data_IF_485820164376
#
_entry.id   IF_485820164376
#
_cell.length_a   1.000
_cell.length_b   1.000
_cell.length_c   1.000
_cell.angle_alpha   90.00
_cell.angle_beta   90.00
_cell.angle_gamma   90.00
#
_symmetry.space_group_name_H-M   'P 1'
#
loop_
_entity.id
_entity.type
_entity.pdbx_description
1 polymer ?
#
# COMPACT_ATOMS: atom_id res chain seq x y z
N UNK A 1 13.21 4.12 -15.79
CA UNK A 1 12.37 3.72 -15.38
C UNK A 1 11.01 4.45 -15.16
N UNK A 2 9.95 4.37 -15.59
CA UNK A 2 8.81 5.19 -15.40
C UNK A 2 8.41 4.17 -13.93
N UNK A 3 8.45 4.99 -12.79
CA UNK A 3 8.74 4.51 -11.11
C UNK A 3 7.85 3.71 -11.14
N UNK A 4 7.91 2.53 -10.56
CA UNK A 4 7.53 1.65 -10.21
C UNK A 4 6.50 1.54 -9.01
N UNK A 5 5.54 0.72 -8.57
CA UNK A 5 4.39 0.89 -7.83
C UNK A 5 4.80 -0.63 -6.97
N UNK A 6 5.88 -0.18 -6.64
CA UNK A 6 6.22 -0.74 -5.56
C UNK A 6 6.28 -1.08 -3.92
N UNK A 7 5.00 -0.12 -3.82
CA UNK A 7 4.85 -0.47 -2.62
C UNK A 7 3.18 -0.47 -2.28
N UNK A 8 2.88 -1.19 -1.06
CA UNK A 8 1.33 -1.44 -1.02
C UNK A 8 0.99 -1.08 0.90
N UNK A 9 0.07 0.35 0.28
CA UNK A 9 -0.70 0.35 1.99
C UNK A 9 -1.99 -0.09 1.74
N UNK A 10 -2.43 -0.80 2.82
CA UNK A 10 -3.29 -0.98 3.50
C UNK A 10 -4.16 -0.32 4.81
N UNK A 11 -5.08 0.36 4.53
CA UNK A 11 -5.80 0.92 5.66
C UNK A 11 -6.96 0.37 5.92
N UNK A 12 -7.79 0.25 7.32
CA UNK A 12 -8.94 -0.39 7.38
C UNK A 12 -9.46 0.67 8.33
N UNK A 13 -10.46 0.95 8.65
CA UNK A 13 -11.51 1.54 9.73
C UNK A 13 -12.86 1.45 9.82
N UNK A 14 -13.53 1.74 10.87
CA UNK A 14 -14.54 1.44 10.88
C UNK A 14 -15.63 2.05 10.52
N UNK A 15 -15.40 3.18 10.38
CA UNK A 15 -15.84 4.03 9.17
C UNK A 15 -15.52 4.22 7.80
N UNK A 16 -16.66 3.43 6.95
CA UNK A 16 -15.95 2.24 5.67
C UNK A 16 -16.12 4.15 4.55
N UNK A 17 -16.89 5.30 5.35
CA UNK A 17 -17.26 6.60 4.07
C UNK A 17 -15.85 7.21 4.07
N UNK A 18 -15.19 6.89 5.38
CA UNK A 18 -13.99 7.58 5.58
C UNK A 18 -13.04 7.29 4.94
N UNK A 19 -12.68 5.98 4.67
CA UNK A 19 -11.61 5.21 3.99
C UNK A 19 -11.86 5.14 2.40
N UNK A 20 -13.28 5.45 1.91
CA UNK A 20 -13.19 6.12 0.22
C UNK A 20 -12.58 6.91 0.00
N UNK A 21 -13.17 8.00 1.08
CA UNK A 21 -12.16 9.45 0.16
C UNK A 21 -10.65 9.04 0.01
N UNK A 22 -9.83 8.15 0.43
CA UNK A 22 -8.97 7.33 0.05
C UNK A 22 -8.66 6.95 -1.47
N UNK A 23 -9.94 7.26 -2.12
CA UNK A 23 -9.70 7.34 -3.60
C UNK A 23 -9.57 8.42 -4.08
N UNK A 24 -9.70 9.41 -3.77
CA UNK A 24 -9.06 10.56 -4.45
C UNK A 24 -8.81 11.83 -3.13
N UNK A 25 -7.31 11.74 -3.27
CA UNK A 25 -7.23 12.36 -2.25
C UNK A 25 -7.48 14.21 -2.09
N UNK A 26 -7.91 14.65 -3.60
CA UNK A 26 -8.25 16.10 -3.72
C UNK A 26 -9.58 16.48 -2.72
N UNK A 27 -10.50 15.23 -2.30
CA UNK A 27 -11.64 14.89 -1.89
C UNK A 27 -11.10 15.53 0.19
N UNK A 28 -9.82 14.99 0.31
CA UNK A 28 -9.19 15.32 1.57
C UNK A 28 -8.27 16.59 1.19
N UNK A 29 -7.48 16.86 0.33
CA UNK A 29 -6.53 18.29 0.08
C UNK A 29 -6.74 18.38 -0.87
N UNK A 30 -7.51 19.50 -1.53
CA UNK A 30 -8.16 19.54 -3.13
C UNK A 30 -6.77 20.49 -3.55
N UNK A 31 -6.74 20.13 -4.52
CA UNK A 31 -5.35 20.68 -5.18
C UNK A 31 -5.97 21.96 -6.46
N UNK A 32 -5.78 23.01 -6.36
CA UNK A 32 -5.80 24.61 -6.96
C UNK A 32 -6.29 24.52 -8.54
N UNK A 33 -7.38 24.74 -8.55
CA UNK A 33 -8.27 24.54 -10.37
C UNK A 33 -7.14 24.65 -11.75
N UNK A 34 -6.05 25.65 -11.34
CA UNK A 34 -5.17 25.45 -12.11
C UNK A 34 -3.61 24.85 -12.20
N UNK A 35 -3.27 24.06 -10.88
CA UNK A 35 -2.74 23.07 -11.38
C UNK A 35 -3.14 21.42 -12.08
N UNK A 36 -4.83 21.12 -11.33
CA UNK A 36 -5.19 20.39 -11.88
C UNK A 36 -5.73 20.24 -12.93
N UNK A 37 -5.33 21.52 -14.73
CA UNK A 37 -5.47 21.41 -16.30
C UNK A 37 -3.57 21.03 -16.27
N UNK A 38 -2.70 21.34 -15.56
CA UNK A 38 -1.34 20.53 -15.65
C UNK A 38 -1.06 19.31 -15.75
N UNK A 39 -0.74 18.98 -16.96
CA UNK A 39 -0.35 17.18 -17.73
C UNK A 39 0.36 16.55 -16.25
N UNK A 40 -0.09 15.42 -15.39
CA UNK A 40 0.21 14.69 -15.24
C UNK A 40 2.27 14.18 -15.17
N UNK A 41 2.82 14.49 -14.01
CA UNK A 41 4.04 14.79 -13.82
C UNK A 41 5.81 14.78 -15.00
N UNK A 42 5.34 14.69 -16.18
CA UNK A 42 6.10 14.79 -16.60
C UNK A 42 5.85 15.94 -18.10
N UNK A 43 5.44 16.65 -17.89
CA UNK A 43 5.25 18.26 -18.22
C UNK A 43 4.64 19.27 -17.44
N UNK A 44 4.70 19.02 -15.84
CA UNK A 44 4.34 20.27 -14.71
C UNK A 44 5.28 19.93 -13.91
N UNK A 45 6.48 20.80 -13.57
CA UNK A 45 7.04 20.43 -12.24
C UNK A 45 6.15 20.96 -10.96
N UNK A 46 5.34 22.21 -11.46
CA UNK A 46 4.53 23.23 -10.72
C UNK A 46 3.80 22.03 -9.74
N UNK A 47 3.04 21.35 -10.12
CA UNK A 47 1.82 20.73 -10.26
C UNK A 47 2.42 19.37 -9.51
N UNK A 48 4.05 19.06 -9.52
CA UNK A 48 4.34 17.62 -9.02
C UNK A 48 4.95 18.01 -7.84
N UNK A 49 5.15 19.65 -7.57
CA UNK A 49 5.94 20.27 -6.07
C UNK A 49 4.96 20.24 -5.18
N UNK A 50 3.66 20.47 -5.65
CA UNK A 50 2.40 21.22 -5.03
C UNK A 50 2.13 19.53 -4.58
N UNK A 51 2.05 18.60 -5.30
CA UNK A 51 1.69 17.35 -4.39
C UNK A 51 2.65 16.84 -4.02
N UNK A 52 3.64 17.01 -3.74
CA UNK A 52 5.16 16.42 -2.75
C UNK A 52 4.76 17.03 -1.15
N UNK A 53 5.12 18.60 -1.41
CA UNK A 53 4.47 19.76 -0.21
C UNK A 53 3.15 18.80 0.26
N UNK A 54 1.87 18.84 -0.32
CA UNK A 54 0.57 18.76 0.25
C UNK A 54 0.25 17.43 0.51
N UNK A 55 0.18 16.25 -0.65
CA UNK A 55 -0.08 15.07 -0.27
C UNK A 55 1.22 14.24 0.09
N UNK A 56 2.26 14.91 0.39
CA UNK A 56 3.32 13.97 0.52
C UNK A 56 3.88 12.83 -0.34
N UNK A 57 3.51 12.73 -1.80
CA UNK A 57 4.25 11.86 -3.04
C UNK A 57 3.52 12.81 -3.69
N UNK A 58 4.43 12.63 -5.24
CA UNK A 58 4.64 12.95 -6.12
C UNK A 58 3.70 12.57 -7.57
N UNK A 59 2.94 11.72 -6.83
CA UNK A 59 1.91 10.76 -7.86
C UNK A 59 0.46 10.54 -7.48
N UNK A 60 -0.35 10.64 -7.94
CA UNK A 60 -2.55 10.28 -7.17
C UNK A 60 -1.81 8.41 -7.38
N UNK A 61 -2.65 7.58 -6.32
CA UNK A 61 -2.25 6.30 -6.05
C UNK A 61 -2.64 5.47 -7.13
N UNK A 62 -2.04 4.70 -7.79
CA UNK A 62 -1.70 3.92 -9.19
C UNK A 62 -3.12 3.16 -9.15
N UNK A 63 -3.24 2.50 -7.89
CA UNK A 63 -4.10 1.64 -8.02
C UNK A 63 -5.13 2.05 -6.41
N UNK A 64 -6.22 1.60 -6.80
CA UNK A 64 -7.28 1.63 -5.70
C UNK A 64 -7.83 0.62 -5.33
N UNK A 65 -8.21 -0.56 -4.29
CA UNK A 65 -9.27 -1.66 -4.21
C UNK A 65 -9.76 -1.18 -2.93
N UNK A 66 -10.95 -1.43 -3.16
CA UNK A 66 -11.53 -1.60 -1.94
C UNK A 66 -12.34 -2.97 -1.77
N UNK A 67 -11.68 -3.66 -0.59
CA UNK A 67 -11.99 -5.14 0.03
C UNK A 67 -13.33 -5.03 1.14
N UNK A 68 -14.69 -5.12 0.50
CA UNK A 68 -15.98 -4.77 1.40
C UNK A 68 -16.21 -5.79 2.08
N UNK A 69 -15.84 -7.42 2.24
CA UNK A 69 -16.00 -8.30 3.40
C UNK A 69 -15.25 -7.94 4.46
N UNK A 70 -14.13 -6.98 4.42
CA UNK A 70 -13.18 -6.60 5.26
C UNK A 70 -13.37 -4.95 5.77
N UNK A 71 -13.75 -3.88 5.10
CA UNK A 71 -13.82 -2.60 5.40
C UNK A 71 -12.64 -2.25 5.14
N UNK A 72 -11.93 -2.51 4.12
CA UNK A 72 -10.36 -2.25 3.50
C UNK A 72 -10.12 -1.80 2.75
N UNK A 73 -8.99 -0.74 2.63
CA UNK A 73 -8.73 -0.29 1.39
C UNK A 73 -7.32 -0.48 1.18
N UNK A 74 -6.81 -1.13 -0.32
CA UNK A 74 -5.51 -1.20 -0.39
C UNK A 74 -5.07 0.19 -1.88
N UNK A 75 -4.01 0.72 -1.94
CA UNK A 75 -3.52 1.29 -2.22
C UNK A 75 -2.00 1.04 -3.10
N UNK A 76 -1.96 1.21 -4.11
CA UNK A 76 -0.29 1.02 -4.54
C UNK A 76 0.22 2.47 -4.71
N UNK A 77 1.59 3.05 -3.96
CA UNK A 77 2.00 4.07 -4.37
C UNK A 77 3.50 3.91 -4.56
N UNK A 78 3.67 4.36 -5.74
CA UNK A 78 5.53 4.64 -5.60
C UNK A 78 5.96 5.43 -4.53
N UNK A 79 7.17 4.02 -4.06
CA UNK A 79 8.01 4.81 -3.09
C UNK A 79 7.67 4.82 -1.35
N UNK A 80 6.56 5.80 -1.66
CA UNK A 80 6.38 6.13 -0.16
C UNK A 80 4.97 5.83 0.18
N UNK A 81 4.15 5.50 1.48
CA UNK A 81 3.08 5.27 2.17
C UNK A 81 2.50 6.87 2.10
N UNK A 82 1.07 6.62 1.56
CA UNK A 82 0.52 8.19 1.90
C UNK A 82 0.32 8.42 3.07
N UNK A 83 0.80 8.46 4.08
CA UNK A 83 0.81 8.62 5.56
C UNK A 83 0.08 10.42 6.00
N UNK A 84 0.77 11.46 5.30
CA UNK A 84 -0.14 12.63 5.38
C UNK A 84 -1.21 12.31 4.78
N UNK A 85 -1.50 12.07 4.01
CA UNK A 85 -2.86 12.12 3.22
C UNK A 85 -4.06 11.63 4.50
N UNK A 86 -3.56 10.04 5.14
CA UNK A 86 -4.50 9.32 5.81
C UNK A 86 -4.44 10.31 7.25
N UNK A 87 -3.17 10.95 7.59
CA UNK A 87 -3.57 11.88 9.02
C UNK A 87 -4.26 13.13 8.84
N UNK A 88 -4.20 13.47 7.60
CA UNK A 88 -5.27 14.81 7.49
C UNK A 88 -6.72 14.21 7.32
N UNK A 89 -7.13 13.56 6.86
CA UNK A 89 -8.15 12.52 6.69
C UNK A 89 -8.07 11.83 7.97
N UNK A 90 -7.71 11.56 8.88
CA UNK A 90 -7.88 11.53 10.56
C UNK A 90 -8.58 12.30 11.38
N UNK A 91 -7.68 14.04 11.21
CA UNK A 91 -8.09 15.21 11.44
C UNK A 91 -9.73 15.45 11.33
N UNK A 92 -10.17 14.89 10.02
CA UNK A 92 -11.57 15.02 9.66
C UNK A 92 -12.41 14.62 10.32
N UNK A 93 -11.94 12.79 11.03
CA UNK A 93 -12.55 11.95 11.59
C UNK A 93 -12.34 11.76 13.32
N UNK A 94 -12.08 12.40 13.81
CA UNK A 94 -11.20 12.43 15.18
C UNK A 94 -11.33 11.45 16.05
N UNK A 95 -12.29 10.74 15.96
CA UNK A 95 -12.87 9.25 16.61
C UNK A 95 -12.54 7.91 15.69
N UNK A 96 -11.74 8.13 15.19
CA UNK A 96 -11.87 7.28 14.11
C UNK A 96 -10.11 6.43 14.54
N UNK A 97 -10.10 5.37 14.30
CA UNK A 97 -8.74 5.22 14.20
C UNK A 97 -8.43 4.07 12.79
N UNK A 98 -7.81 4.83 11.77
CA UNK A 98 -7.20 4.02 10.71
C UNK A 98 -5.72 3.05 11.04
N UNK A 99 -6.17 2.01 11.17
CA UNK A 99 -5.27 1.31 10.98
C UNK A 99 -4.44 1.02 9.28
N UNK A 100 -3.37 1.04 9.62
CA UNK A 100 -2.22 0.92 8.12
C UNK A 100 -1.11 -0.24 8.70
N UNK A 101 -1.31 -0.64 6.95
CA UNK A 101 -0.13 -1.79 7.32
C UNK A 101 0.64 -1.13 5.97
N UNK A 102 1.94 -1.45 5.72
CA UNK A 102 2.46 -1.20 4.41
C UNK A 102 3.65 -2.50 4.17
N UNK A 103 4.00 -2.75 2.86
CA UNK A 103 4.53 -3.47 2.65
C UNK A 103 5.33 -3.10 0.87
N UNK A 104 6.52 -3.55 0.90
CA UNK A 104 7.31 -3.38 -1.08
C UNK A 104 6.93 -4.51 -1.33
N UNK A 105 7.65 -4.62 -2.49
CA UNK A 105 7.73 -5.54 -3.64
C UNK A 105 8.61 -6.30 -3.79
N UNK A 106 9.57 -5.93 -2.39
CA UNK A 106 10.78 -6.86 -2.08
C UNK A 106 9.83 -7.73 -0.91
N UNK A 107 9.55 -8.59 -1.42
CA UNK A 107 8.57 -9.33 -0.42
C UNK A 107 9.41 -10.15 1.13
N UNK A 108 8.67 -9.83 1.97
CA UNK A 108 9.34 -10.29 3.67
C UNK A 108 10.53 -9.09 3.93
N UNK A 109 10.53 -7.98 3.53
CA UNK A 109 11.16 -7.06 3.41
C UNK A 109 10.41 -5.47 4.20
N UNK A 110 11.21 -4.57 4.48
CA UNK A 110 10.51 -2.71 4.73
C UNK A 110 8.74 -3.17 4.99
N UNK A 111 9.04 -4.19 5.74
CA UNK A 111 7.27 -3.91 6.21
C UNK A 111 6.91 -3.32 7.31
N UNK A 112 5.88 -2.67 7.37
CA UNK A 112 5.20 -1.80 9.04
C UNK A 112 3.74 -1.53 9.19
N UNK A 113 3.72 -1.55 10.64
CA UNK A 113 2.22 -0.99 10.75
C UNK A 113 1.89 -0.14 11.66
N UNK A 114 1.08 0.56 11.49
CA UNK A 114 0.75 1.66 12.35
C UNK A 114 -0.84 1.94 12.72
N UNK A 115 -1.14 2.77 13.92
CA UNK A 115 -2.38 3.79 13.58
C UNK A 115 -2.48 5.02 13.77
N UNK A 116 -3.08 5.53 12.76
CA UNK A 116 -3.54 6.99 12.96
C UNK A 116 -4.82 7.40 13.51
N UNK A 117 -4.76 8.47 14.49
CA UNK A 117 -5.98 8.80 15.29
C UNK A 117 -5.53 10.18 15.01
N UNK A 118 -6.91 11.09 14.83
CA UNK A 118 -7.02 12.62 15.03
C UNK A 118 -5.37 13.48 13.96
N UNK A 119 -4.86 12.76 13.58
CA UNK A 119 -3.28 13.34 12.83
C UNK A 119 -2.34 12.53 13.48
N UNK A 120 -2.28 11.88 14.45
CA UNK A 120 -1.31 11.35 15.35
C UNK A 120 -0.66 10.02 15.03
N UNK A 121 0.52 9.94 14.59
CA UNK A 121 0.65 7.91 14.25
C UNK A 121 1.17 7.76 15.25
N UNK A 122 0.68 6.27 15.87
CA UNK A 122 0.98 5.47 17.25
C UNK A 122 1.19 4.18 16.79
N UNK A 123 2.04 3.36 17.87
CA UNK A 123 2.11 1.74 17.91
C UNK A 123 2.61 1.64 16.62
N UNK A 124 3.20 2.47 16.10
CA UNK A 124 4.35 2.16 14.66
C UNK A 124 5.17 0.74 15.14
N UNK A 125 5.20 -0.73 14.34
CA UNK A 125 6.19 -1.27 14.50
C UNK A 125 6.38 -1.99 13.27
N UNK A 126 8.11 -1.87 12.67
CA UNK A 126 8.80 -2.05 11.89
C UNK A 126 8.80 -3.85 11.93
N UNK A 127 8.50 -4.58 10.66
CA UNK A 127 9.03 -5.98 10.83
C UNK A 127 10.09 -6.37 10.74
N UNK A 128 11.19 -7.45 11.29
CA UNK A 128 11.99 -7.36 11.25
C UNK A 128 12.08 -8.33 9.61
N UNK A 129 13.39 -7.74 8.79
CA UNK A 129 13.32 -8.41 7.29
C UNK A 129 13.38 -9.90 7.26
N UNK A 130 13.00 -10.64 6.56
CA UNK A 130 12.51 -12.17 6.20
C UNK A 130 12.42 -12.64 8.09
N UNK A 131 11.35 -12.13 8.42
CA UNK A 131 10.61 -12.75 9.70
C UNK A 131 9.14 -13.03 9.17
N UNK A 132 8.99 -14.24 10.02
CA UNK A 132 6.94 -14.62 9.43
C UNK A 132 6.22 -13.79 9.40
N UNK A 133 6.49 -12.80 9.81
CA UNK A 133 5.47 -11.56 10.62
C UNK A 133 5.88 -10.61 8.84
N UNK A 134 6.98 -10.35 8.97
CA UNK A 134 7.27 -9.99 7.48
C UNK A 134 6.55 -10.26 5.88
N UNK A 135 6.48 -11.86 6.22
CA UNK A 135 6.11 -12.41 5.06
C UNK A 135 4.94 -12.26 5.01
N UNK A 136 4.04 -12.73 6.10
CA UNK A 136 2.81 -12.61 6.27
C UNK A 136 1.90 -11.08 6.04
N UNK A 137 2.48 -10.42 6.55
CA UNK A 137 2.51 -8.97 6.34
C UNK A 137 2.66 -8.80 4.40
N UNK A 138 3.96 -9.06 4.49
CA UNK A 138 3.44 -9.12 2.70
C UNK A 138 2.67 -9.75 1.95
N UNK A 139 2.81 -11.04 2.28
CA UNK A 139 1.20 -12.03 1.37
C UNK A 139 -0.17 -11.28 1.52
N UNK A 140 -0.52 -10.79 2.48
CA UNK A 140 -1.46 -10.12 2.52
C UNK A 140 -1.34 -8.84 1.54
N UNK A 141 -0.44 -8.14 1.54
CA UNK A 141 -0.94 -6.79 0.82
C UNK A 141 -0.38 -7.49 -0.97
N UNK A 142 0.32 -8.11 -0.80
CA UNK A 142 0.71 -8.97 -2.49
C UNK A 142 0.30 -10.37 -2.37
N UNK A 143 -0.91 -11.09 -2.64
CA UNK A 143 -1.49 -12.42 -2.15
C UNK A 143 -1.00 -13.23 -3.54
N UNK A 144 -0.36 -12.56 -4.48
CA UNK A 144 -0.34 -13.41 -5.65
C UNK A 144 1.10 -13.91 -5.20
N UNK A 145 1.81 -12.96 -4.56
CA UNK A 145 2.86 -13.80 -4.51
C UNK A 145 3.08 -14.39 -3.32
N UNK A 146 2.54 -14.86 -2.27
CA UNK A 146 2.37 -16.78 -1.66
C UNK A 146 3.26 -17.44 -2.23
N UNK A 147 1.95 -18.02 -3.47
CA UNK A 147 2.67 -18.73 -4.32
C UNK A 147 4.09 -18.93 -4.30
N UNK A 148 4.81 -18.21 -4.82
CA UNK A 148 6.35 -18.08 -4.68
C UNK A 148 7.26 -18.52 -3.51
N UNK A 149 6.76 -18.96 -2.25
CA UNK A 149 7.23 -19.23 -1.00
C UNK A 149 6.85 -19.73 -0.57
N UNK A 150 7.68 -20.93 0.53
CA UNK A 150 6.97 -21.87 1.20
C UNK A 150 7.53 -22.26 2.75
N UNK A 151 6.94 -22.30 3.18
CA UNK A 151 7.55 -21.96 4.97
C UNK A 151 8.30 -22.74 5.28
N UNK A 152 9.46 -22.61 6.07
CA UNK A 152 10.68 -23.56 6.46
C UNK A 152 10.54 -23.32 7.50
N UNK A 153 9.98 -24.81 8.22
CA UNK A 153 10.18 -24.93 9.92
C UNK A 153 11.57 -24.65 10.28
N UNK A 154 12.84 -25.39 9.75
CA UNK A 154 14.13 -25.19 10.09
C UNK A 154 14.75 -23.87 10.57
N UNK A 155 14.02 -22.55 9.50
CA UNK A 155 14.23 -21.37 9.76
C UNK A 155 13.08 -20.56 10.69
N UNK A 156 11.97 -21.06 10.84
CA UNK A 156 11.01 -20.63 11.58
C UNK A 156 10.61 -19.34 10.65
N UNK A 157 10.64 -19.26 9.46
CA UNK A 157 10.46 -18.80 8.21
C UNK A 157 9.64 -19.06 7.26
N UNK A 158 9.83 -18.24 5.93
CA UNK A 158 9.65 -18.65 4.34
C UNK A 158 10.95 -18.28 3.87
N UNK A 159 11.08 -19.56 2.84
CA UNK A 159 12.37 -19.36 1.68
C UNK A 159 11.44 -19.44 0.13
N UNK A 160 12.03 -18.55 -0.75
CA UNK A 160 11.65 -18.71 -1.94
C UNK A 160 11.44 -20.32 -2.75
N UNK A 161 10.73 -20.66 -3.21
CA UNK A 161 10.70 -21.98 -3.94
C UNK A 161 11.25 -22.07 -4.89
N UNK A 162 12.23 -23.14 -5.14
CA UNK A 162 12.95 -23.31 -6.22
C UNK A 162 12.70 -23.23 -7.56
N UNK A 163 12.80 -23.18 -8.73
CA UNK A 163 12.90 -22.69 -9.94
C UNK A 163 11.53 -23.67 -10.51
N UNK A 164 12.31 -25.28 -10.37
CA UNK A 164 11.36 -26.39 -10.86
C UNK A 164 9.91 -26.33 -10.46
N UNK A 165 10.16 -26.26 -8.90
CA UNK A 165 8.87 -26.05 -8.37
C UNK A 165 7.89 -24.92 -8.50
N UNK A 166 8.14 -23.59 -9.06
CA UNK A 166 7.75 -22.43 -9.50
C UNK A 166 6.81 -22.87 -10.96
N UNK A 167 8.30 -23.46 -11.68
CA UNK A 167 7.20 -23.43 -12.59
C UNK A 167 6.05 -24.32 -13.15
N UNK A 168 6.20 -25.38 -12.18
CA UNK A 168 4.92 -25.96 -12.10
C UNK A 168 3.93 -25.41 -11.59
N UNK A 169 3.62 -25.03 -10.71
CA UNK A 169 2.49 -23.99 -9.97
C UNK A 169 2.11 -22.35 -11.04
N UNK A 170 3.03 -22.11 -11.61
CA UNK A 170 3.00 -20.67 -12.72
C UNK A 170 2.01 -21.63 -13.88
N UNK A 171 2.64 -22.87 -14.25
CA UNK A 171 1.63 -23.60 -15.07
C UNK A 171 0.47 -24.26 -15.06
N UNK A 172 0.33 -24.20 -13.61
CA UNK A 172 -1.20 -25.05 -13.06
C UNK A 172 -1.85 -23.62 -13.02
N UNK A 173 -1.36 -22.31 -12.59
CA UNK A 173 -2.21 -21.21 -12.42
C UNK A 173 -2.70 -20.34 -13.46
N UNK A 174 -1.89 -20.88 -14.68
CA UNK A 174 -2.02 -20.47 -16.09
C UNK A 174 -3.10 -21.20 -17.10
N UNK A 175 -2.96 -22.50 -16.84
CA UNK A 175 -4.37 -23.37 -17.13
C UNK A 175 -5.09 -23.34 -16.27
N UNK A 176 -5.79 -22.78 -15.44
CA UNK A 176 -6.36 -22.39 -14.11
C UNK A 176 -7.09 -20.76 -14.43
N UNK A 177 -6.32 -19.88 -15.72
CA UNK A 177 -6.66 -18.29 -15.70
C UNK A 177 -6.45 -17.42 -14.37
N UNK A 178 -5.37 -18.13 -13.37
CA UNK A 178 -5.34 -17.08 -12.18
C UNK A 178 -4.17 -16.21 -12.40
N UNK A 179 -3.36 -16.49 -13.63
CA UNK A 179 -2.56 -15.67 -13.86
C UNK A 179 -1.97 -15.44 -15.16
#
# INVERSE_FOLDING_TARGET
>A
MPGSFNMSTRVSCHNTAAILLLRDFDQIIPMPPHLKRLPDRWLSQERHDWQQEHWGFARTPGFFTFHQASSRVSLRTSDQAPHWIIATLSRQYPDDIFRVSVATDSIGCNCSTYAIRNGTISGKQVLPDYSREAYELAFQNFPLCRYRYVYSAALGTYRGREPAELAHIERMLHELGLI
#
